data_IF_395652449261
#
_entry.id   IF_395652449261
#
_cell.length_a   1.000
_cell.length_b   1.000
_cell.length_c   1.000
_cell.angle_alpha   90.00
_cell.angle_beta   90.00
_cell.angle_gamma   90.00
#
_symmetry.space_group_name_H-M   'P 1'
#
loop_
_entity.id
_entity.type
_entity.pdbx_description
1 polymer ?
#
# COMPACT_ATOMS: atom_id res chain seq x y z
N UNK A 1 29.22 57.01 51.78
CA UNK A 1 29.77 55.64 51.72
C UNK A 1 28.55 54.00 51.89
N UNK A 2 28.86 53.72 52.85
CA UNK A 2 28.11 52.95 53.31
C UNK A 2 26.33 52.53 51.92
N UNK A 3 25.88 53.82 52.02
CA UNK A 3 24.24 53.46 51.69
C UNK A 3 24.45 53.63 50.01
N UNK A 4 26.02 54.10 49.35
CA UNK A 4 26.06 54.37 48.10
C UNK A 4 26.51 52.97 47.62
N UNK A 5 26.85 51.95 48.65
CA UNK A 5 27.44 50.46 48.11
C UNK A 5 26.42 49.28 48.06
N UNK A 6 25.46 49.84 49.50
CA UNK A 6 24.13 49.45 49.31
C UNK A 6 23.51 49.46 48.45
N UNK A 7 22.89 50.43 47.86
CA UNK A 7 22.25 50.92 46.61
C UNK A 7 22.77 49.89 45.41
N UNK A 8 24.21 49.87 45.28
CA UNK A 8 25.10 49.45 44.21
C UNK A 8 24.31 47.83 43.99
N UNK A 9 24.69 46.85 45.87
CA UNK A 9 24.49 46.06 45.51
C UNK A 9 23.14 45.45 44.90
N UNK A 10 22.02 46.42 45.46
CA UNK A 10 20.84 46.03 45.18
C UNK A 10 20.69 46.07 43.37
N UNK A 11 21.25 46.99 43.05
CA UNK A 11 20.87 47.21 41.67
C UNK A 11 21.62 46.19 40.97
N UNK A 12 22.86 45.52 41.22
CA UNK A 12 23.60 44.46 40.35
C UNK A 12 22.30 43.07 40.83
N UNK A 13 22.39 43.32 42.10
CA UNK A 13 21.13 41.88 42.13
C UNK A 13 19.93 41.57 40.98
N UNK A 14 19.27 43.13 41.07
CA UNK A 14 18.18 43.60 40.36
C UNK A 14 18.53 43.07 38.68
N UNK A 15 19.74 43.32 38.52
CA UNK A 15 20.59 43.45 36.87
C UNK A 15 20.20 41.92 36.34
N UNK A 16 21.33 41.60 37.66
CA UNK A 16 21.44 39.62 37.05
C UNK A 16 20.16 39.00 36.92
N UNK A 17 18.95 39.50 38.04
CA UNK A 17 17.82 38.21 38.07
C UNK A 17 16.88 38.95 36.52
N UNK A 18 17.12 40.51 36.06
CA UNK A 18 16.72 40.78 35.12
C UNK A 18 17.24 39.78 33.88
N UNK A 19 18.88 39.85 33.79
CA UNK A 19 19.41 38.95 33.03
C UNK A 19 19.07 37.49 33.00
N UNK A 20 18.99 37.29 33.85
CA UNK A 20 18.49 35.53 33.85
C UNK A 20 16.91 35.61 33.67
N UNK A 21 16.06 36.35 33.78
CA UNK A 21 14.69 35.83 33.25
C UNK A 21 15.06 36.58 31.92
N UNK A 22 15.75 37.27 31.47
CA UNK A 22 15.37 37.55 29.51
C UNK A 22 16.16 36.50 29.14
N UNK A 23 17.39 35.75 29.21
CA UNK A 23 18.21 34.19 29.41
C UNK A 23 16.88 32.98 29.00
N UNK A 24 15.63 33.11 30.02
CA UNK A 24 14.86 32.30 30.28
C UNK A 24 13.80 32.64 29.26
N UNK A 25 13.59 33.53 29.04
CA UNK A 25 12.29 33.74 27.98
C UNK A 25 13.07 34.08 26.67
N UNK A 26 14.38 34.19 26.44
CA UNK A 26 14.81 33.79 24.86
C UNK A 26 15.09 32.42 24.91
N UNK A 27 15.38 31.72 25.51
CA UNK A 27 15.24 30.27 25.72
C UNK A 27 13.45 29.43 25.12
N UNK A 28 12.74 30.15 26.25
CA UNK A 28 11.29 29.58 25.87
C UNK A 28 10.97 30.11 24.51
N UNK A 29 11.15 30.86 24.10
CA UNK A 29 10.70 31.50 22.59
C UNK A 29 11.61 30.73 21.79
N UNK A 30 12.85 30.09 21.63
CA UNK A 30 13.69 29.58 20.72
C UNK A 30 12.85 28.37 20.60
N UNK A 31 12.79 27.43 22.03
CA UNK A 31 12.23 26.46 21.90
C UNK A 31 10.42 26.09 21.15
N UNK A 32 9.32 26.95 21.45
CA UNK A 32 8.41 27.44 20.66
C UNK A 32 8.76 27.27 19.06
N UNK A 33 9.62 28.50 18.63
CA UNK A 33 9.67 28.20 17.00
C UNK A 33 9.81 26.95 16.82
N UNK A 34 10.83 26.11 17.68
CA UNK A 34 10.87 25.04 17.64
C UNK A 34 9.72 23.95 17.41
N UNK A 35 8.93 24.22 18.12
CA UNK A 35 7.91 23.36 17.90
C UNK A 35 6.77 23.70 16.85
N UNK A 36 6.47 25.37 16.77
CA UNK A 36 6.03 25.75 15.57
C UNK A 36 6.90 25.22 13.85
N UNK A 37 7.97 24.95 14.02
CA UNK A 37 8.59 24.58 12.45
C UNK A 37 8.26 23.12 12.56
N UNK A 38 8.28 22.13 13.72
CA UNK A 38 7.38 20.81 13.90
C UNK A 38 6.13 20.65 13.59
N UNK A 39 5.52 21.55 13.87
CA UNK A 39 3.95 21.63 14.21
C UNK A 39 3.40 22.12 12.26
N UNK A 40 3.81 22.90 11.87
CA UNK A 40 4.17 23.13 10.26
C UNK A 40 4.33 21.89 9.17
N UNK A 41 5.30 21.54 9.82
CA UNK A 41 6.14 20.40 8.83
C UNK A 41 5.10 18.76 9.50
N UNK A 42 4.66 18.74 10.38
CA UNK A 42 3.26 17.62 10.88
C UNK A 42 2.35 18.11 9.70
N UNK A 43 1.54 19.27 10.08
CA UNK A 43 0.21 19.84 9.20
C UNK A 43 0.23 19.74 7.80
N UNK A 44 1.73 20.04 7.59
CA UNK A 44 2.08 19.45 5.45
C UNK A 44 1.56 17.90 5.33
N UNK A 45 3.02 17.67 5.95
CA UNK A 45 2.64 15.70 5.84
C UNK A 45 1.20 15.31 5.75
N UNK A 46 1.03 15.64 7.00
CA UNK A 46 -0.79 15.17 7.03
C UNK A 46 -1.47 15.63 5.95
N UNK A 47 -1.56 17.22 5.23
CA UNK A 47 -2.33 17.99 4.46
C UNK A 47 -2.28 17.02 3.51
N UNK A 48 -0.72 16.48 3.05
CA UNK A 48 -0.54 15.82 1.19
C UNK A 48 -0.96 13.68 1.78
N UNK A 49 -1.31 13.14 3.19
CA UNK A 49 -1.46 12.12 3.49
C UNK A 49 -3.08 11.89 3.40
N UNK A 50 -3.95 13.32 3.94
CA UNK A 50 -5.55 13.48 4.13
C UNK A 50 -5.92 12.85 1.93
N UNK A 51 -5.35 13.81 1.47
CA UNK A 51 -5.50 13.57 -0.37
C UNK A 51 -5.27 12.44 -0.75
N UNK A 52 -4.47 11.55 -0.32
CA UNK A 52 -4.12 10.27 -0.74
C UNK A 52 -4.97 9.22 -0.30
N UNK A 53 -4.95 9.60 1.38
CA UNK A 53 -6.67 8.59 1.81
C UNK A 53 -7.68 8.67 1.18
N UNK A 54 -8.22 10.42 1.02
CA UNK A 54 -9.35 10.53 0.26
C UNK A 54 -9.29 9.79 -1.13
N UNK A 55 -8.50 9.65 -2.07
CA UNK A 55 -8.26 9.14 -3.33
C UNK A 55 -8.47 7.39 -3.20
N UNK A 56 -8.01 7.30 -1.90
CA UNK A 56 -8.09 5.65 -1.52
C UNK A 56 -9.39 5.42 -1.52
N UNK A 57 -10.05 5.83 -0.57
CA UNK A 57 -11.30 5.72 -0.20
C UNK A 57 -12.09 5.62 -1.74
N UNK A 58 -11.85 6.36 -2.07
CA UNK A 58 -12.49 6.78 -3.23
C UNK A 58 -12.49 5.72 -4.60
N UNK A 59 -11.54 4.80 -4.55
CA UNK A 59 -10.90 3.78 -5.56
C UNK A 59 -11.49 2.67 -4.67
N UNK A 60 -11.31 2.87 -3.30
CA UNK A 60 -11.97 1.47 -2.45
C UNK A 60 -13.88 1.11 -3.17
N UNK A 61 -14.25 2.33 -2.73
CA UNK A 61 -16.02 2.32 -3.33
C UNK A 61 -16.21 1.74 -4.53
N UNK A 62 -14.97 2.29 -5.35
CA UNK A 62 -15.36 1.70 -6.88
C UNK A 62 -15.20 0.22 -6.80
N UNK A 63 -14.25 -0.17 -6.05
CA UNK A 63 -13.80 -1.82 -5.67
C UNK A 63 -14.92 -2.23 -5.43
N UNK A 64 -15.49 -1.80 -4.37
CA UNK A 64 -16.68 -2.76 -3.40
C UNK A 64 -17.87 -2.83 -4.52
N UNK A 65 -18.17 -1.55 -5.34
CA UNK A 65 -19.05 -1.89 -6.11
C UNK A 65 -19.12 -2.74 -7.37
N UNK A 66 -18.13 -3.37 -7.64
CA UNK A 66 -17.89 -4.22 -8.78
C UNK A 66 -17.66 -5.41 -8.28
N UNK A 67 -17.02 -5.59 -6.69
CA UNK A 67 -16.38 -6.91 -6.13
C UNK A 67 -16.81 -8.33 -6.69
N UNK A 68 -18.24 -7.77 -6.30
CA UNK A 68 -18.92 -8.67 -7.30
C UNK A 68 -19.09 -9.72 -8.51
N UNK A 69 -18.63 -9.05 -9.50
CA UNK A 69 -18.27 -9.15 -10.74
C UNK A 69 -16.95 -9.49 -11.09
N UNK A 70 -15.89 -8.67 -10.37
CA UNK A 70 -14.60 -9.33 -10.33
C UNK A 70 -14.16 -10.26 -9.86
N UNK A 71 -14.65 -11.04 -8.70
CA UNK A 71 -14.62 -12.05 -8.05
C UNK A 71 -15.32 -13.44 -9.10
N UNK A 72 -16.61 -13.26 -9.73
CA UNK A 72 -17.19 -14.32 -10.26
C UNK A 72 -16.48 -14.67 -11.56
N UNK A 73 -15.49 -13.86 -12.61
CA UNK A 73 -14.81 -13.95 -12.92
C UNK A 73 -13.64 -14.44 -12.99
N UNK A 74 -12.86 -14.16 -11.99
CA UNK A 74 -11.58 -14.93 -11.14
C UNK A 74 -11.91 -16.22 -10.40
N UNK A 75 -12.74 -16.54 -10.08
CA UNK A 75 -13.62 -17.77 -9.47
C UNK A 75 -13.70 -18.93 -10.57
N UNK A 76 -14.00 -18.13 -11.83
CA UNK A 76 -14.25 -19.22 -13.32
C UNK A 76 -13.05 -19.34 -13.94
N UNK A 77 -12.50 -18.10 -13.96
CA UNK A 77 -10.61 -18.47 -14.45
C UNK A 77 -9.87 -19.38 -13.64
N UNK A 78 -10.04 -19.24 -12.35
CA UNK A 78 -9.12 -20.45 -11.47
C UNK A 78 -10.43 -21.73 -11.87
N UNK A 79 -11.23 -22.01 -11.54
CA UNK A 79 -12.23 -23.08 -11.67
C UNK A 79 -12.18 -23.85 -12.99
N UNK A 80 -11.70 -23.07 -14.01
CA UNK A 80 -11.76 -23.86 -15.67
C UNK A 80 -10.85 -23.20 -16.60
N UNK A 81 -9.90 -22.24 -16.24
CA UNK A 81 -9.28 -21.84 -17.77
C UNK A 81 -7.69 -21.60 -17.14
N UNK A 82 -7.34 -22.53 -16.36
CA UNK A 82 -5.61 -23.53 -16.10
C UNK A 82 -5.61 -24.23 -17.11
N UNK A 83 -5.70 -25.18 -18.29
CA UNK A 83 -5.72 -25.76 -18.82
C UNK A 83 -5.98 -25.28 -20.30
N UNK A 84 -6.29 -24.02 -20.26
CA UNK A 84 -5.78 -23.06 -21.76
C UNK A 84 -5.00 -22.30 -22.28
N UNK A 85 -4.19 -21.71 -23.38
CA UNK A 85 -3.71 -20.91 -23.38
C UNK A 85 -4.09 -19.49 -23.32
N UNK A 86 -2.68 -18.21 -23.30
CA UNK A 86 -3.62 -16.89 -23.04
C UNK A 86 -4.46 -16.48 -24.33
N UNK A 87 -4.59 -16.58 -25.12
CA UNK A 87 -4.86 -16.13 -26.24
C UNK A 87 -6.74 -16.97 -25.93
N UNK A 88 -6.99 -17.91 -25.94
CA UNK A 88 -8.47 -18.72 -25.29
C UNK A 88 -8.81 -18.15 -23.72
N UNK A 89 -7.75 -17.79 -23.03
CA UNK A 89 -8.20 -17.20 -21.73
C UNK A 89 -9.02 -15.66 -22.02
N UNK A 90 -8.13 -14.58 -22.50
CA UNK A 90 -8.44 -13.36 -22.70
C UNK A 90 -9.64 -13.70 -23.93
N UNK A 91 -9.69 -14.38 -24.66
CA UNK A 91 -11.45 -14.10 -25.50
C UNK A 91 -12.26 -14.97 -24.91
N UNK A 92 -12.32 -15.85 -23.88
CA UNK A 92 -13.18 -16.16 -22.92
C UNK A 92 -13.24 -14.92 -21.51
N UNK A 93 -12.09 -14.56 -21.15
CA UNK A 93 -12.91 -13.38 -20.46
C UNK A 93 -13.85 -12.03 -20.95
N UNK A 94 -13.56 -12.57 -22.02
CA UNK A 94 -14.43 -10.75 -22.87
C UNK A 94 -15.81 -11.18 -23.05
N UNK A 95 -15.78 -12.60 -23.45
CA UNK A 95 -17.25 -13.35 -23.56
C UNK A 95 -18.15 -13.12 -22.10
N UNK A 96 -17.27 -13.59 -21.08
CA UNK A 96 -17.70 -13.80 -19.99
C UNK A 96 -17.83 -11.88 -19.37
N UNK A 97 -17.62 -11.09 -19.64
CA UNK A 97 -17.27 -9.58 -19.55
C UNK A 97 -19.14 -9.37 -19.87
N UNK A 98 -18.56 -9.77 -21.88
CA UNK A 98 -19.75 -9.06 -22.55
C UNK A 98 -21.58 -9.43 -21.64
N UNK A 99 -21.21 -11.12 -21.44
CA UNK A 99 -22.43 -11.53 -20.41
C UNK A 99 -22.66 -10.71 -19.05
N UNK A 100 -21.81 -10.87 -18.57
CA UNK A 100 -22.19 -10.03 -17.09
C UNK A 100 -22.61 -8.20 -17.14
N UNK A 101 -22.00 -7.59 -18.20
CA UNK A 101 -22.87 -6.64 -18.48
C UNK A 101 -24.26 -6.65 -19.19
N UNK A 102 -24.77 -7.79 -20.14
CA UNK A 102 -26.24 -7.85 -20.23
C UNK A 102 -26.51 -8.28 -19.42
N UNK A 103 -26.45 -8.77 -18.12
CA UNK A 103 -26.80 -9.26 -17.06
C UNK A 103 -27.10 -7.96 -16.08
N UNK A 104 -26.42 -7.03 -16.28
CA UNK A 104 -26.74 -5.71 -14.99
C UNK A 104 -25.76 -6.04 -14.22
N UNK A 105 -24.49 -7.11 -14.09
CA UNK A 105 -24.01 -7.72 -13.00
C UNK A 105 -22.64 -6.40 -12.69
N UNK A 106 -22.08 -5.31 -11.76
CA UNK A 106 -21.42 -4.66 -11.16
C UNK A 106 -19.99 -5.46 -11.98
N UNK A 107 -19.16 -4.81 -12.71
CA UNK A 107 -18.03 -5.04 -12.81
C UNK A 107 -17.06 -4.25 -13.31
N UNK A 108 -15.71 -4.41 -12.97
CA UNK A 108 -14.74 -3.48 -13.46
C UNK A 108 -14.47 -3.64 -14.67
N UNK A 109 -14.21 -2.85 -15.50
CA UNK A 109 -13.98 -2.80 -17.24
C UNK A 109 -12.40 -3.93 -17.69
N UNK A 110 -11.77 -3.79 -16.43
CA UNK A 110 -10.67 -5.26 -17.01
C UNK A 110 -10.36 -6.23 -15.55
N UNK A 111 -11.40 -6.85 -15.11
CA UNK A 111 -11.18 -7.91 -14.02
C UNK A 111 -10.28 -8.93 -14.45
N UNK A 112 -8.96 -8.67 -13.48
CA UNK A 112 -7.76 -9.42 -13.80
C UNK A 112 -7.54 -10.23 -12.38
N UNK A 113 -7.00 -11.38 -12.82
CA UNK A 113 -6.93 -12.51 -11.98
C UNK A 113 -6.02 -12.32 -10.65
N UNK A 114 -5.05 -11.95 -11.47
CA UNK A 114 -3.89 -11.58 -10.24
C UNK A 114 -4.03 -9.66 -9.41
N UNK A 115 -5.07 -9.47 -10.25
CA UNK A 115 -5.39 -8.19 -9.30
C UNK A 115 -6.39 -8.38 -8.13
N UNK A 116 -7.00 -9.59 -8.37
CA UNK A 116 -8.40 -9.55 -7.46
C UNK A 116 -7.96 -10.74 -6.56
N UNK A 117 -7.18 -11.74 -6.97
CA UNK A 117 -6.57 -12.84 -6.00
C UNK A 117 -4.79 -12.88 -5.53
N UNK A 118 -4.26 -12.20 -6.63
CA UNK A 118 -3.18 -11.77 -6.34
C UNK A 118 -2.47 -11.65 -5.08
N UNK A 119 -1.59 -11.81 -4.33
CA UNK A 119 -0.75 -11.39 -2.86
C UNK A 119 0.78 -11.09 -3.37
N UNK A 120 0.82 -9.58 -3.31
CA UNK A 120 2.20 -9.20 -4.58
C UNK A 120 3.48 -10.02 -3.16
N UNK A 121 3.15 -9.98 -1.71
CA UNK A 121 4.20 -10.63 -1.41
C UNK A 121 4.12 -12.38 -1.92
N UNK A 122 3.51 -13.04 -1.88
CA UNK A 122 3.48 -14.52 -2.52
C UNK A 122 4.57 -14.41 -3.33
N UNK A 123 3.52 -13.52 -4.82
CA UNK A 123 4.13 -13.93 -5.88
C UNK A 123 5.69 -12.98 -5.86
N UNK A 124 6.13 -12.37 -5.21
CA UNK A 124 7.71 -12.54 -4.93
C UNK A 124 8.43 -13.64 -4.45
N UNK A 125 7.61 -14.24 -3.52
CA UNK A 125 8.72 -15.53 -2.85
C UNK A 125 8.42 -16.51 -3.98
N UNK A 126 7.34 -16.55 -4.63
CA UNK A 126 7.16 -17.54 -6.07
C UNK A 126 8.44 -17.13 -6.79
N UNK A 127 8.46 -15.54 -7.28
CA UNK A 127 9.43 -15.08 -8.52
C UNK A 127 10.70 -15.50 -7.39
N UNK A 128 11.33 -15.73 -5.82
CA UNK A 128 12.53 -15.44 -6.02
C UNK A 128 12.43 -17.46 -5.50
N UNK A 129 11.47 -18.48 -5.45
CA UNK A 129 11.58 -19.70 -6.00
C UNK A 129 11.43 -20.34 -7.07
N UNK A 130 11.80 -19.26 -8.50
CA UNK A 130 12.36 -19.48 -9.68
C UNK A 130 11.11 -19.64 -10.73
N UNK A 131 9.35 -19.29 -10.10
CA UNK A 131 8.87 -18.92 -11.39
C UNK A 131 8.93 -17.76 -11.95
N UNK A 132 8.44 -17.73 -12.99
CA UNK A 132 9.14 -16.41 -14.16
C UNK A 132 8.11 -15.30 -13.93
N UNK A 133 8.39 -14.05 -14.38
CA UNK A 133 7.72 -12.97 -14.05
C UNK A 133 7.00 -12.16 -14.75
N UNK A 134 6.53 -13.56 -16.19
CA UNK A 134 5.68 -12.89 -17.32
C UNK A 134 4.24 -13.57 -16.75
N UNK A 135 3.04 -12.92 -17.09
CA UNK A 135 1.63 -12.95 -16.27
C UNK A 135 1.23 -14.07 -16.74
N UNK A 136 1.42 -15.09 -17.30
CA UNK A 136 0.61 -16.07 -18.01
C UNK A 136 1.48 -17.29 -16.08
N UNK A 137 2.72 -17.17 -15.67
CA UNK A 137 3.44 -17.68 -15.06
C UNK A 137 2.66 -17.46 -13.79
N UNK A 138 2.49 -15.70 -13.59
CA UNK A 138 1.90 -15.50 -12.18
C UNK A 138 0.65 -15.53 -12.40
N UNK A 139 -0.28 -16.02 -13.56
CA UNK A 139 -1.83 -16.83 -13.20
C UNK A 139 -1.99 -18.14 -12.96
N UNK A 140 -0.89 -19.02 -13.16
CA UNK A 140 -0.61 -20.49 -13.26
C UNK A 140 -0.08 -20.63 -11.56
N UNK A 141 0.43 -19.61 -11.22
CA UNK A 141 1.06 -19.77 -9.65
C UNK A 141 -0.63 -19.48 -8.68
N UNK A 142 -1.34 -18.42 -8.99
CA UNK A 142 -2.39 -17.93 -8.47
C UNK A 142 -3.85 -18.95 -8.31
N UNK A 143 -3.58 -19.72 -10.13
CA UNK A 143 -4.48 -21.05 -9.86
C UNK A 143 -3.88 -22.27 -8.90
N UNK A 144 -2.97 -22.35 -9.02
CA UNK A 144 -2.34 -23.04 -8.01
C UNK A 144 -2.55 -22.69 -6.31
N UNK A 145 -2.22 -21.56 -6.04
CA UNK A 145 -2.51 -21.53 -4.68
C UNK A 145 -4.02 -21.78 -4.20
N UNK A 146 -5.50 -20.70 -5.41
CA UNK A 146 -6.65 -21.16 -5.18
C UNK A 146 -7.40 -22.20 -5.49
N UNK A 147 -6.73 -23.50 -6.16
CA UNK A 147 -7.15 -24.57 -6.71
C UNK A 147 -7.97 -25.56 -5.53
N UNK A 148 -8.62 -25.99 -5.33
CA UNK A 148 -9.43 -26.87 -4.44
C UNK A 148 -9.14 -28.13 -4.67
N UNK A 149 -8.26 -28.44 -5.96
CA UNK A 149 -8.22 -29.92 -6.32
C UNK A 149 -6.68 -30.02 -6.53
N UNK A 150 -6.11 -31.19 -6.65
CA UNK A 150 -4.26 -31.08 -7.02
C UNK A 150 -4.35 -30.66 -8.18
N UNK A 151 -3.19 -29.75 -8.32
CA UNK A 151 -3.10 -29.11 -9.87
C UNK A 151 -2.12 -30.21 -10.58
N UNK A 152 -2.56 -30.91 -11.91
CA UNK A 152 -1.64 -31.35 -13.02
C UNK A 152 -1.23 -30.56 -13.74
N UNK A 153 0.44 -30.16 -13.81
CA UNK A 153 1.12 -29.22 -15.00
C UNK A 153 1.16 -29.71 -15.88
N UNK A 154 1.16 -28.92 -17.29
CA UNK A 154 1.75 -29.44 -18.43
C UNK A 154 2.71 -28.63 -18.56
N UNK A 155 4.06 -28.99 -18.12
CA UNK A 155 5.56 -28.57 -18.37
C UNK A 155 6.57 -28.71 -18.90
N UNK A 156 6.56 -29.10 -20.09
CA UNK A 156 7.56 -29.35 -21.18
C UNK A 156 9.33 -28.65 -21.19
N UNK A 157 9.27 -27.54 -20.06
CA UNK A 157 10.24 -26.98 -20.04
C UNK A 157 11.38 -26.91 -18.57
N UNK A 158 10.17 -27.63 -17.31
CA UNK A 158 10.40 -28.13 -16.21
C UNK A 158 10.87 -27.01 -15.13
N UNK A 159 9.96 -25.84 -15.19
CA UNK A 159 9.81 -24.23 -14.51
C UNK A 159 9.03 -25.05 -14.05
N UNK A 160 7.83 -25.36 -13.78
CA UNK A 160 6.84 -25.37 -12.59
C UNK A 160 7.80 -26.93 -11.83
N UNK A 161 8.08 -27.31 -12.33
CA UNK A 161 9.10 -28.55 -11.19
C UNK A 161 10.35 -27.96 -11.01
N UNK A 162 10.38 -27.49 -11.03
CA UNK A 162 11.85 -26.28 -10.60
C UNK A 162 11.23 -25.39 -9.63
N UNK A 163 10.27 -24.49 -9.50
CA UNK A 163 9.26 -23.60 -8.71
C UNK A 163 8.47 -24.57 -7.96
N UNK A 164 8.53 -25.57 -7.94
CA UNK A 164 7.63 -26.18 -6.58
C UNK A 164 8.53 -26.72 -5.43
N UNK A 165 9.83 -27.32 -6.18
CA UNK A 165 10.82 -27.70 -5.25
C UNK A 165 11.67 -27.06 -4.39
N UNK A 166 11.18 -25.86 -5.09
CA UNK A 166 12.12 -24.63 -4.61
C UNK A 166 10.98 -23.56 -3.11
N UNK A 167 10.03 -23.84 -3.69
CA UNK A 167 8.58 -23.51 -2.29
C UNK A 167 8.99 -24.67 -1.07
N UNK A 168 9.52 -25.68 -0.98
CA UNK A 168 9.42 -26.61 -0.17
C UNK A 168 10.45 -25.98 0.56
#
# INVERSE_FOLDING_TARGET
LKKLEEGLRTLQVKYEDAVRKKNEYETKVDECNQRIVRAERLTTGLGDEKFRWQENVSMLDHSLENVIGDVLISSGFVAYLGPFTTEYRDNMIKEWITKLTAYQVPHSENPELVRVLGDAVKIRNWQLAGLPKDNLSVQNGVIVQYSNRWPLFIDPQGQANKWIKNMV
#
